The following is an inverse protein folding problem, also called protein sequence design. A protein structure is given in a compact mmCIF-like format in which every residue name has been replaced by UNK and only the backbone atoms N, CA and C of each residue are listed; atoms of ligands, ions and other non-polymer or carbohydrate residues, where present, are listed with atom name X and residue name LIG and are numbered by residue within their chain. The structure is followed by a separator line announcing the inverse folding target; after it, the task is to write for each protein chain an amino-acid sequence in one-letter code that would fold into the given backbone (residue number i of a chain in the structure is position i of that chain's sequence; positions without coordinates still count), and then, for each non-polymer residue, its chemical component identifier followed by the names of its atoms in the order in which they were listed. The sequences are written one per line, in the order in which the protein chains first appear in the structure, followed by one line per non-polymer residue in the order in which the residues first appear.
data_IF_904014403710
#
_entry.id   IF_904014403710
#
_cell.length_a   1.000
_cell.length_b   1.000
_cell.length_c   1.000
_cell.angle_alpha   90.00
_cell.angle_beta   90.00
_cell.angle_gamma   90.00
#
_symmetry.space_group_name_H-M   'P 1'
#
loop_
_entity.id
_entity.type
_entity.pdbx_description
1 polymer ?
#
# COMPACT_ATOMS: atom_id res chain seq x y z
N UNK A 1 -14.46 -10.60 14.29
CA UNK A 1 -12.40 -10.14 13.56
C UNK A 1 -12.55 -8.99 14.20
N UNK A 2 -11.27 -9.05 15.28
CA UNK A 2 -11.04 -7.69 16.14
C UNK A 2 -9.73 -8.20 15.76
N UNK A 3 -9.18 -6.66 15.48
CA UNK A 3 -7.60 -6.46 15.33
C UNK A 3 -6.92 -5.64 16.44
N UNK A 4 -5.83 -5.99 17.61
CA UNK A 4 -5.42 -5.08 18.32
C UNK A 4 -3.55 -5.07 17.69
N UNK A 5 -3.49 -3.87 17.52
CA UNK A 5 -2.14 -3.74 16.84
C UNK A 5 -0.82 -3.71 17.76
N UNK A 6 -1.27 -4.40 19.17
CA UNK A 6 -0.09 -4.29 20.53
C UNK A 6 0.19 -5.83 20.64
N UNK A 7 -1.21 -6.33 20.10
CA UNK A 7 -0.45 -8.18 20.22
C UNK A 7 0.63 -8.40 19.02
N UNK A 8 1.32 -7.36 18.21
CA UNK A 8 2.38 -7.24 17.15
C UNK A 8 3.15 -6.54 17.66
N UNK A 9 3.44 -5.77 18.66
CA UNK A 9 4.60 -6.02 18.96
C UNK A 9 5.02 -6.36 19.55
N UNK A 10 6.69 -6.91 19.12
CA UNK A 10 7.82 -7.59 20.16
C UNK A 10 9.27 -6.53 20.12
N UNK A 11 9.06 -5.28 19.79
CA UNK A 11 10.06 -4.22 19.89
C UNK A 11 9.56 -3.16 19.67
N UNK A 12 10.94 -2.39 20.53
CA UNK A 12 10.78 -0.68 20.13
C UNK A 12 10.76 -0.20 18.72
N UNK A 13 11.36 -0.92 17.81
CA UNK A 13 10.92 -0.63 16.38
C UNK A 13 9.79 -0.53 15.91
N UNK A 14 9.02 -1.46 16.54
CA UNK A 14 7.56 -2.11 16.09
C UNK A 14 6.90 -0.84 16.55
N UNK A 15 7.40 -0.88 17.93
CA UNK A 15 6.65 0.82 18.07
C UNK A 15 6.70 1.94 16.90
N UNK A 16 7.84 1.96 16.57
CA UNK A 16 8.14 3.18 15.80
C UNK A 16 7.30 2.85 14.42
N UNK A 17 7.51 1.51 13.56
CA UNK A 17 6.81 1.44 12.83
C UNK A 17 5.58 1.97 13.00
N UNK A 18 4.81 1.30 14.20
CA UNK A 18 3.36 1.58 13.80
C UNK A 18 3.15 2.55 14.15
N UNK A 19 3.64 4.04 14.78
CA UNK A 19 3.22 5.21 15.13
C UNK A 19 3.30 6.16 13.72
N UNK A 20 4.79 5.59 13.00
CA UNK A 20 4.89 6.05 11.71
C UNK A 20 3.79 5.31 10.53
N UNK A 21 3.19 4.44 10.78
CA UNK A 21 2.25 3.58 9.59
C UNK A 21 0.67 4.77 10.40
N UNK A 22 0.34 4.71 11.22
CA UNK A 22 -0.69 5.61 11.96
C UNK A 22 -1.09 7.30 11.49
N UNK A 23 0.77 7.72 11.38
CA UNK A 23 0.99 9.02 10.93
C UNK A 23 0.80 9.04 9.48
N UNK A 24 1.63 8.30 8.27
CA UNK A 24 1.24 8.07 7.53
C UNK A 24 -0.27 8.36 6.86
N UNK A 25 -0.88 7.85 7.66
CA UNK A 25 -2.40 7.41 6.91
C UNK A 25 -3.32 8.35 7.77
N UNK A 26 -2.95 8.92 8.93
CA UNK A 26 -4.32 9.89 9.17
C UNK A 26 -3.72 11.33 8.60
N UNK A 27 -2.42 11.62 7.94
CA UNK A 27 -2.55 12.97 7.56
C UNK A 27 -3.68 13.64 6.59
N UNK A 28 -3.85 15.21 7.31
CA UNK A 28 -4.82 15.89 6.64
C UNK A 28 -3.54 16.49 5.27
N UNK A 29 -4.51 16.95 3.96
CA UNK A 29 -3.46 17.58 2.85
C UNK A 29 -3.27 19.17 3.25
N UNK A 30 -1.85 19.46 3.80
CA UNK A 30 -1.02 20.66 4.04
C UNK A 30 0.17 20.90 4.16
N UNK A 31 0.66 22.01 4.00
CA UNK A 31 1.88 22.30 3.32
C UNK A 31 3.02 21.97 4.52
N UNK A 32 3.96 21.38 3.64
CA UNK A 32 5.42 20.59 4.22
C UNK A 32 6.43 20.85 5.07
N UNK A 33 6.19 22.38 5.66
CA UNK A 33 7.39 22.63 6.35
C UNK A 33 6.68 23.11 7.38
N UNK A 34 5.75 23.70 7.80
CA UNK A 34 5.04 23.73 9.85
C UNK A 34 4.76 22.29 9.72
N UNK A 35 4.25 21.61 9.01
CA UNK A 35 3.62 20.32 9.31
C UNK A 35 5.13 18.88 10.05
N UNK A 36 6.20 19.59 9.35
CA UNK A 36 7.06 18.60 9.79
C UNK A 36 7.53 18.57 11.35
N UNK A 37 7.44 20.01 12.05
CA UNK A 37 7.72 20.15 13.63
C UNK A 37 6.62 19.55 14.19
N UNK A 38 5.19 19.39 13.63
CA UNK A 38 4.11 18.61 14.61
C UNK A 38 4.15 17.20 14.32
N UNK A 39 4.72 16.56 13.30
CA UNK A 39 4.48 15.42 13.18
C UNK A 39 5.74 14.76 14.17
N UNK A 40 7.28 15.39 14.05
CA UNK A 40 8.08 15.27 14.58
C UNK A 40 7.63 14.31 16.40
N UNK A 41 6.77 15.84 16.67
CA UNK A 41 6.30 16.25 18.68
C UNK A 41 5.45 15.13 18.84
N UNK A 42 4.64 15.02 17.62
CA UNK A 42 3.30 13.88 17.40
C UNK A 42 3.74 12.20 17.68
N UNK A 43 4.87 12.20 17.18
CA UNK A 43 5.82 10.87 17.06
C UNK A 43 6.62 10.71 18.11
N UNK A 44 7.12 11.96 18.85
CA UNK A 44 7.43 11.65 20.32
C UNK A 44 6.57 11.08 21.41
N UNK A 45 5.22 11.61 21.10
CA UNK A 45 4.40 11.51 22.14
C UNK A 45 3.94 10.18 22.17
N UNK A 46 3.27 9.88 20.97
CA UNK A 46 2.43 8.36 20.74
C UNK A 46 3.75 7.70 21.01
N UNK A 47 5.13 7.47 20.58
CA UNK A 47 5.94 6.74 20.83
C UNK A 47 6.18 6.15 22.37
N UNK A 48 6.21 7.64 22.99
CA UNK A 48 6.06 7.28 24.62
C UNK A 48 4.47 6.76 25.03
N UNK A 49 3.69 6.89 24.60
CA UNK A 49 2.22 6.15 25.08
C UNK A 49 2.41 4.83 24.86
N UNK A 50 2.54 4.79 23.55
CA UNK A 50 1.87 3.23 23.08
C UNK A 50 3.42 2.10 23.36
N UNK A 51 5.15 2.96 23.85
CA UNK A 51 5.61 2.06 24.84
C UNK A 51 5.46 2.03 26.30
N UNK A 52 4.85 2.67 27.09
CA UNK A 52 4.04 3.10 28.50
C UNK A 52 3.47 1.73 28.17
N UNK A 53 2.32 2.14 27.57
CA UNK A 53 1.20 0.77 27.12
C UNK A 53 1.34 -0.71 27.14
N UNK A 54 2.77 -0.66 26.24
CA UNK A 54 3.39 -2.36 25.90
C UNK A 54 4.09 -2.46 26.72
N UNK A 55 4.51 -1.59 27.55
CA UNK A 55 5.70 -2.00 29.06
C UNK A 55 4.95 -2.42 30.17
N UNK A 56 3.81 -1.59 30.44
CA UNK A 56 3.26 -1.18 31.95
C UNK A 56 2.01 -1.53 32.24
N UNK A 57 1.26 -1.38 30.77
CA UNK A 57 -0.37 -1.68 31.60
C UNK A 57 -0.71 -3.08 31.42
N UNK A 58 -1.56 -3.33 31.77
CA UNK A 58 -2.31 -4.65 31.97
C UNK A 58 -3.26 -5.43 30.77
N UNK A 59 -2.54 -6.61 30.38
CA UNK A 59 -3.47 -7.20 29.34
C UNK A 59 -4.50 -6.55 28.52
N UNK A 60 -5.61 -6.83 29.39
CA UNK A 60 -6.70 -6.05 28.99
C UNK A 60 -6.66 -4.60 28.97
N UNK A 61 -5.96 -3.95 29.07
CA UNK A 61 -5.71 -2.51 28.64
C UNK A 61 -4.74 -1.63 27.32
N UNK A 62 -3.90 -3.17 27.41
CA UNK A 62 -3.15 -2.90 25.66
C UNK A 62 -3.86 -2.93 24.21
N UNK A 63 -4.66 -1.73 24.24
CA UNK A 63 -5.41 -1.61 23.24
C UNK A 63 -5.45 0.17 23.00
N UNK A 64 -5.96 0.74 21.77
CA UNK A 64 -5.90 1.74 21.29
C UNK A 64 -7.09 2.84 22.10
N UNK A 65 -7.86 2.53 23.01
CA UNK A 65 -8.87 2.61 23.61
C UNK A 65 -8.19 3.21 25.11
N UNK A 66 -7.22 2.82 25.33
CA UNK A 66 -5.70 3.25 26.68
C UNK A 66 -4.96 4.65 26.15
N UNK A 67 -4.95 4.45 24.78
CA UNK A 67 -4.61 5.21 24.46
C UNK A 67 -5.01 6.80 24.26
N UNK A 68 -6.16 6.55 23.70
CA UNK A 68 -6.89 7.89 23.88
C UNK A 68 -7.33 8.53 25.26
N UNK A 69 -7.35 7.80 25.84
CA UNK A 69 -7.73 7.75 27.58
C UNK A 69 -6.72 8.45 28.04
N UNK A 70 -5.39 7.81 28.01
CA UNK A 70 -4.02 8.95 27.99
C UNK A 70 -3.81 9.79 27.55
N UNK A 71 -3.81 10.41 26.55
CA UNK A 71 -4.17 11.87 25.32
C UNK A 71 -4.99 12.40 26.11
N UNK A 72 -6.33 11.73 26.65
CA UNK A 72 -6.97 12.88 26.85
C UNK A 72 -6.92 13.48 28.54
N UNK A 73 -6.03 12.52 29.02
CA UNK A 73 -5.31 12.78 30.48
C UNK A 73 -4.36 13.57 30.28
N UNK A 74 -3.66 14.02 29.26
CA UNK A 74 -2.26 14.28 29.42
C UNK A 74 -2.53 15.85 29.10
N UNK A 75 -3.45 16.84 29.68
CA UNK A 75 -3.90 18.00 29.84
C UNK A 75 -2.15 18.68 30.27
N UNK A 76 -2.12 19.98 29.83
CA UNK A 76 -1.38 20.57 29.30
C UNK A 76 -1.77 22.21 29.65
N UNK A 77 -1.61 22.99 31.31
CA UNK A 77 -1.78 24.28 31.57
C UNK A 77 -1.30 25.43 30.66
N UNK A 78 -1.44 26.42 30.69
CA UNK A 78 -0.81 27.43 30.21
C UNK A 78 -0.21 28.36 31.57
N UNK A 79 -0.65 28.60 32.43
CA UNK A 79 -0.81 29.45 33.55
C UNK A 79 0.01 28.98 34.59
N UNK A 80 0.29 27.39 34.25
CA UNK A 80 0.80 26.68 35.35
C UNK A 80 1.74 25.95 35.09
N UNK A 81 2.60 26.11 35.15
CA UNK A 81 3.85 25.56 34.48
C UNK A 81 4.01 24.49 35.51
N UNK A 82 3.80 24.27 36.63
CA UNK A 82 4.08 22.80 37.58
C UNK A 82 3.39 22.45 37.39
N UNK A 83 2.13 22.38 36.71
CA UNK A 83 0.84 21.82 37.00
C UNK A 83 1.56 20.46 35.83
N UNK A 84 0.86 19.32 36.88
CA UNK A 84 1.11 18.00 36.30
C UNK A 84 0.43 16.92 35.98
N UNK A 85 0.19 16.65 34.70
CA UNK A 85 -1.22 15.82 34.36
C UNK A 85 -1.22 14.05 34.81
N UNK A 86 -2.01 13.39 34.93
CA UNK A 86 -1.98 11.95 35.56
C UNK A 86 -0.47 11.20 34.70
N UNK A 87 -0.24 12.00 33.64
CA UNK A 87 0.40 11.18 32.95
C UNK A 87 1.38 11.58 32.82
N UNK A 88 1.94 12.68 33.44
CA UNK A 88 3.05 13.34 33.47
C UNK A 88 3.54 12.25 35.37
N UNK A 89 2.67 12.60 36.18
CA UNK A 89 2.95 11.67 37.06
C UNK A 89 3.14 10.07 36.82
N UNK A 90 2.40 9.52 36.05
CA UNK A 90 3.12 7.81 35.72
C UNK A 90 4.18 8.17 34.76
N UNK A 91 4.80 8.93 34.09
CA UNK A 91 5.58 8.69 33.47
C UNK A 91 7.10 9.24 34.79
N UNK A 92 7.06 10.02 35.51
CA UNK A 92 7.90 10.14 36.65
C UNK A 92 8.24 8.75 37.62
N UNK A 93 6.60 8.57 37.89
CA UNK A 93 7.38 6.96 38.74
C UNK A 93 7.61 5.93 37.29
N UNK A 94 7.58 6.08 36.08
CA UNK A 94 8.27 4.98 35.75
C UNK A 94 9.82 5.00 35.73
N UNK A 95 9.85 7.02 35.52
CA UNK A 95 11.69 7.39 35.66
C UNK A 95 11.96 7.21 36.66
N UNK A 96 11.60 7.21 37.61
CA UNK A 96 12.29 6.69 39.15
C UNK A 96 12.62 4.95 39.02
N UNK A 97 11.92 4.61 38.77
CA UNK A 97 12.21 2.70 38.61
C UNK A 97 13.33 2.40 37.02
N UNK A 98 13.38 3.10 36.38
CA UNK A 98 14.01 2.91 35.02
C UNK A 98 14.31 4.18 34.49
N UNK A 99 15.45 5.19 34.60
CA UNK A 99 15.50 6.20 33.94
C UNK A 99 15.76 6.17 32.17
N UNK A 100 16.31 4.85 31.82
CA UNK A 100 16.70 4.34 30.85
C UNK A 100 15.90 3.90 29.92
N UNK A 101 14.59 3.62 30.48
CA UNK A 101 13.14 3.22 29.72
C UNK A 101 13.04 3.88 28.20
N UNK A 102 12.38 3.32 27.53
CA UNK A 102 12.25 3.74 25.94
C UNK A 102 11.38 4.92 26.44
N UNK A 103 9.95 4.15 26.44
CA UNK A 103 9.17 5.45 26.76
C UNK A 103 9.22 6.61 27.67
N UNK A 104 9.51 6.53 28.87
CA UNK A 104 10.63 7.56 28.99
C UNK A 104 11.37 8.69 28.40
N UNK A 105 12.25 8.34 27.62
CA UNK A 105 12.97 8.95 26.91
C UNK A 105 12.39 9.45 25.62
N UNK A 106 11.69 8.83 25.61
CA UNK A 106 10.57 9.89 24.38
C UNK A 106 9.41 10.94 25.20
N UNK A 107 9.03 10.76 26.26
CA UNK A 107 8.43 11.23 26.29
C UNK A 107 9.24 12.48 27.06
N UNK A 108 10.57 12.72 27.92
CA UNK A 108 11.07 13.59 28.32
C UNK A 108 11.52 14.30 27.14
N UNK A 109 11.65 14.20 25.99
CA UNK A 109 12.38 14.83 24.51
C UNK A 109 10.68 15.06 24.36
N UNK A 110 9.75 14.86 24.40
CA UNK A 110 8.20 15.73 24.42
C UNK A 110 8.10 16.82 25.77
N UNK A 111 8.42 16.60 26.73
CA UNK A 111 8.43 17.55 27.97
C UNK A 111 9.25 18.64 27.09
N UNK A 112 10.22 18.74 26.50
CA UNK A 112 11.15 19.50 25.86
C UNK A 112 10.50 20.82 25.51
N UNK A 113 9.32 20.81 24.93
CA UNK A 113 8.44 21.60 24.54
C UNK A 113 7.93 22.76 25.40
N UNK A 114 7.48 24.13 24.84
CA UNK A 114 6.64 24.77 26.05
C UNK A 114 4.98 24.51 25.85
N UNK A 115 4.78 24.50 27.44
CA UNK A 115 3.39 24.47 27.68
C UNK A 115 2.33 24.74 26.78
N UNK A 116 2.38 25.91 25.85
CA UNK A 116 1.22 26.36 25.19
C UNK A 116 1.65 25.42 23.70
N UNK A 117 3.05 24.83 23.31
CA UNK A 117 3.07 24.28 22.27
C UNK A 117 2.98 22.60 22.92
N UNK A 118 2.89 22.13 24.02
CA UNK A 118 2.31 20.97 24.35
C UNK A 118 0.61 20.75 24.49
N UNK A 119 0.05 22.17 24.53
CA UNK A 119 -1.21 21.90 24.65
C UNK A 119 -1.75 21.54 22.77
N UNK A 120 -1.18 22.47 21.95
CA UNK A 120 -1.22 22.26 20.59
C UNK A 120 -0.75 20.74 19.72
N UNK A 121 0.47 20.25 20.49
CA UNK A 121 0.28 18.87 20.14
C UNK A 121 -0.53 18.08 20.85
N UNK A 122 -1.02 17.74 22.00
CA UNK A 122 -1.96 17.26 22.15
C UNK A 122 -3.64 17.10 21.26
N UNK A 123 -3.74 18.60 20.75
CA UNK A 123 -5.09 18.89 20.08
C UNK A 123 -4.81 18.10 18.98
N UNK A 124 -3.67 18.25 18.67
CA UNK A 124 -3.66 17.46 17.17
C UNK A 124 -3.26 16.04 16.99
N UNK A 125 -2.93 15.76 18.07
CA UNK A 125 -3.07 13.97 18.49
C UNK A 125 -4.18 13.65 18.43
N UNK A 126 -4.82 14.39 19.41
CA UNK A 126 -6.32 14.05 19.63
C UNK A 126 -7.29 14.07 18.06
N UNK A 127 -7.04 15.05 17.66
CA UNK A 127 -8.00 15.33 16.41
C UNK A 127 -7.42 14.13 15.05
N UNK A 128 -6.29 13.52 14.91
CA UNK A 128 -5.94 11.91 14.31
C UNK A 128 -6.87 11.23 14.94
N UNK A 129 -6.59 10.67 16.40
CA UNK A 129 -7.36 9.85 16.66
C UNK A 129 -8.91 9.86 17.22
N UNK A 130 -9.74 10.97 16.61
CA UNK A 130 -11.08 11.09 16.58
C UNK A 130 -11.77 10.16 15.72
N UNK A 131 -11.72 9.58 15.11
CA UNK A 131 -11.79 8.49 14.33
C UNK A 131 -12.29 6.96 15.41
N UNK A 132 -11.41 6.93 16.20
CA UNK A 132 -11.53 5.97 17.25
C UNK A 132 -12.41 5.92 18.19
N UNK A 133 -13.02 7.33 18.30
CA UNK A 133 -14.24 7.61 19.17
C UNK A 133 -15.29 7.19 19.16
N UNK A 134 -15.22 6.78 17.96
CA UNK A 134 -16.85 5.87 17.25
C UNK A 134 -15.92 4.25 17.94
N UNK A 135 -17.33 3.98 18.89
CA UNK A 135 -17.83 3.43 19.58
C UNK A 135 -17.35 1.73 18.75
N UNK A 136 -18.53 1.57 17.23
CA UNK A 136 -17.53 0.60 16.78
C UNK A 136 -16.37 0.32 16.10
N UNK A 137 -15.23 1.23 16.08
CA UNK A 137 -13.94 1.44 16.08
C UNK A 137 -13.06 1.08 17.14
N UNK A 138 -13.60 1.03 18.88
CA UNK A 138 -13.08 1.08 19.58
C UNK A 138 -13.69 -0.87 19.95
N UNK A 139 -14.48 -1.29 19.83
CA UNK A 139 -14.91 -2.89 19.58
C UNK A 139 -14.32 -3.64 18.44
N UNK A 140 -13.86 -2.49 17.52
CA UNK A 140 -13.30 -3.53 16.50
C UNK A 140 -11.27 -3.87 16.63
N UNK A 141 -11.46 -2.71 17.48
CA UNK A 141 -9.79 -2.59 18.30
C UNK A 141 -9.29 -2.72 19.68
N UNK A 142 -10.32 -3.58 20.74
CA UNK A 142 -10.25 -3.87 21.57
C UNK A 142 -9.52 -5.28 22.16
N UNK A 143 -9.79 -5.91 21.15
CA UNK A 143 -8.84 -7.35 21.63
C UNK A 143 -8.34 -7.76 19.47
N UNK A 144 -7.52 -9.02 19.56
CA UNK A 144 -7.23 -9.71 18.62
C UNK A 144 -7.91 -11.06 18.30
N UNK A 145 -8.36 -11.51 17.05
CA UNK A 145 -8.61 -12.27 16.24
C UNK A 145 -8.31 -12.74 14.87
N UNK A 146 -7.35 -11.61 14.75
CA UNK A 146 -6.41 -12.18 13.11
C UNK A 146 -5.35 -13.01 13.20
N UNK A 147 -4.64 -13.25 14.43
CA UNK A 147 -3.54 -14.24 13.99
C UNK A 147 -2.25 -13.95 13.04
N UNK A 148 -2.34 -12.08 12.41
CA UNK A 148 -1.49 -12.18 11.53
C UNK A 148 -0.17 -13.05 11.11
N UNK A 149 0.06 -13.01 12.33
CA UNK A 149 1.72 -13.82 12.26
C UNK A 149 1.53 -15.26 11.90
N UNK A 150 0.39 -15.85 12.27
CA UNK A 150 0.62 -17.31 11.91
C UNK A 150 0.27 -17.60 9.88
N UNK A 151 -0.19 -16.07 9.72
CA UNK A 151 -0.72 -16.18 8.09
C UNK A 151 0.72 -16.76 7.40
N UNK A 152 0.96 -18.07 6.76
CA UNK A 152 1.90 -18.92 5.59
C UNK A 152 2.39 -19.76 6.25
N UNK A 153 2.57 -20.35 7.97
CA UNK A 153 2.66 -21.56 8.37
C UNK A 153 1.63 -22.41 7.91
N UNK A 154 0.33 -21.86 7.46
CA UNK A 154 -0.57 -22.83 7.30
C UNK A 154 -1.57 -21.90 6.31
N UNK A 155 -2.25 -23.24 5.27
CA UNK A 155 -3.12 -22.48 3.90
C UNK A 155 -4.21 -21.27 4.82
N UNK A 156 -4.22 -19.96 4.72
CA UNK A 156 -5.12 -19.38 5.55
C UNK A 156 -5.59 -18.37 4.29
N UNK A 157 -6.65 -17.51 4.48
CA UNK A 157 -7.07 -16.84 3.50
C UNK A 157 -7.61 -15.83 4.67
N UNK A 158 -7.45 -14.36 4.16
CA UNK A 158 -7.43 -13.37 5.13
C UNK A 158 -8.32 -12.01 3.91
N UNK A 159 -9.65 -11.62 4.22
CA UNK A 159 -10.48 -10.85 3.10
C UNK A 159 -10.36 -9.36 4.14
N UNK A 160 -9.26 -8.58 3.51
CA UNK A 160 -9.92 -7.27 3.82
C UNK A 160 -11.17 -6.55 3.45
N UNK A 161 -12.15 -6.06 3.68
CA UNK A 161 -13.27 -5.86 2.79
C UNK A 161 -13.47 -3.78 3.18
N UNK A 162 -13.13 -3.31 2.07
CA UNK A 162 -13.65 -1.59 1.88
C UNK A 162 -14.71 -1.38 1.74
N UNK A 163 -15.16 -0.08 2.09
CA UNK A 163 -16.19 0.65 1.34
C UNK A 163 -15.57 1.39 0.16
N UNK A 164 -16.02 1.38 -0.93
CA UNK A 164 -16.00 2.12 -2.21
C UNK A 164 -16.67 3.26 -2.16
N UNK A 165 -16.75 3.87 -1.05
CA UNK A 165 -17.12 5.23 -1.23
C UNK A 165 -16.73 6.10 0.26
N UNK A 166 -17.08 5.27 1.24
CA UNK A 166 -16.60 5.84 2.68
C UNK A 166 -14.54 5.49 2.96
N UNK A 167 -13.65 6.72 3.02
CA UNK A 167 -12.53 6.16 2.92
C UNK A 167 -12.20 6.92 4.31
N UNK A 168 -13.16 6.84 5.80
CA UNK A 168 -13.08 7.27 6.91
C UNK A 168 -12.15 5.98 7.92
N UNK A 169 -12.24 4.77 7.30
CA UNK A 169 -11.31 3.67 8.33
C UNK A 169 -9.97 2.88 7.25
N UNK A 170 -9.63 3.54 6.37
CA UNK A 170 -8.77 3.46 5.25
C UNK A 170 -7.29 3.04 6.07
N UNK A 171 -7.06 3.94 7.04
CA UNK A 171 -5.95 3.74 7.63
C UNK A 171 -6.04 2.38 8.59
N UNK A 172 -7.01 1.84 9.50
CA UNK A 172 -6.71 1.06 10.06
C UNK A 172 -6.61 -0.59 8.83
N UNK A 173 -6.91 -0.25 7.78
CA UNK A 173 -6.42 -1.52 6.76
C UNK A 173 -4.71 -0.96 6.59
N UNK A 174 -4.64 -0.03 6.36
CA UNK A 174 -3.13 0.25 6.03
C UNK A 174 -2.56 -0.26 7.47
N UNK A 175 -2.64 0.10 8.58
CA UNK A 175 -1.99 -0.98 10.10
C UNK A 175 -2.19 -1.75 9.82
N UNK A 176 -2.99 -2.84 9.54
CA UNK A 176 -3.06 -4.08 9.31
C UNK A 176 -2.03 -4.55 8.24
N UNK A 177 -2.25 -3.97 6.98
CA UNK A 177 -1.43 -4.96 6.05
C UNK A 177 0.11 -4.38 6.09
N UNK A 178 0.38 -3.18 7.04
CA UNK A 178 2.08 -2.46 7.40
C UNK A 178 2.49 -4.13 8.41
N UNK A 179 1.83 -4.07 9.20
CA UNK A 179 1.93 -5.12 10.44
C UNK A 179 2.29 -6.05 9.85
N UNK A 180 1.08 -7.03 8.78
CA UNK A 180 1.30 -8.23 8.43
C UNK A 180 2.38 -8.37 7.71
N UNK A 181 2.54 -7.58 6.45
CA UNK A 181 4.07 -7.62 6.03
C UNK A 181 5.36 -7.68 7.03
N UNK A 182 5.35 -6.62 7.85
CA UNK A 182 6.45 -7.07 8.39
C UNK A 182 6.40 -8.09 9.24
N UNK A 183 5.48 -8.57 9.98
CA UNK A 183 5.83 -9.71 10.44
C UNK A 183 5.32 -11.42 9.90
N UNK A 184 5.07 -11.05 8.39
CA UNK A 184 5.60 -12.34 8.03
C UNK A 184 6.96 -12.13 7.62
N UNK A 185 7.66 -11.27 7.15
CA UNK A 185 9.52 -11.02 6.67
C UNK A 185 9.76 -11.68 8.26
N UNK A 186 9.80 -11.05 9.54
CA UNK A 186 10.49 -11.54 10.92
C UNK A 186 9.88 -12.89 11.06
N UNK A 187 8.84 -13.39 10.90
CA UNK A 187 8.44 -14.86 10.80
C UNK A 187 9.47 -15.71 9.79
N UNK A 188 9.22 -15.76 8.43
CA UNK A 188 10.19 -16.12 7.48
C UNK A 188 12.05 -16.38 7.84
N UNK A 189 12.22 -15.48 8.51
CA UNK A 189 13.56 -14.75 8.92
C UNK A 189 14.21 -15.45 10.14
N UNK A 190 13.02 -15.50 11.27
CA UNK A 190 13.66 -15.92 12.73
C UNK A 190 13.26 -17.70 12.90
N UNK A 191 11.72 -18.12 12.51
CA UNK A 191 11.27 -19.06 12.30
C UNK A 191 11.32 -20.08 11.50
N UNK A 192 11.63 -19.38 10.20
CA UNK A 192 11.79 -20.30 8.86
C UNK A 192 13.22 -20.40 8.54
N UNK A 193 14.60 -19.96 8.75
CA UNK A 193 15.73 -19.97 8.40
C UNK A 193 15.25 -18.65 6.81
N UNK A 194 14.31 -18.24 6.85
CA UNK A 194 14.43 -16.91 5.67
C UNK A 194 13.38 -17.26 4.78
N UNK A 195 12.50 -18.09 4.70
CA UNK A 195 11.34 -18.69 3.80
C UNK A 195 10.23 -19.14 4.64
N UNK A 196 8.81 -18.81 4.18
CA UNK A 196 7.69 -19.12 4.74
C UNK A 196 7.38 -20.83 4.36
N UNK A 197 6.60 -21.28 5.20
CA UNK A 197 6.34 -22.77 4.34
C UNK A 197 5.28 -22.86 3.70
N UNK A 198 4.45 -22.22 3.56
CA UNK A 198 3.42 -21.67 2.72
C UNK A 198 3.64 -20.21 1.78
N UNK A 199 3.52 -19.99 0.30
CA UNK A 199 3.39 -18.74 0.36
C UNK A 199 2.55 -18.23 0.43
N UNK A 200 2.40 -16.87 0.66
CA UNK A 200 1.73 -15.92 0.56
C UNK A 200 1.67 -14.81 -0.28
N UNK A 201 0.43 -14.92 -1.32
CA UNK A 201 0.79 -13.84 -2.03
C UNK A 201 -0.71 -13.00 -1.40
N UNK A 202 -0.15 -11.74 -1.43
CA UNK A 202 -1.25 -10.29 -1.01
C UNK A 202 -1.68 -9.97 -2.47
N UNK A 203 -3.23 -10.21 -2.59
CA UNK A 203 -3.78 -9.30 -3.74
C UNK A 203 -4.47 -7.97 -3.27
N UNK A 204 -3.61 -6.94 -3.81
CA UNK A 204 -3.87 -5.34 -3.02
C UNK A 204 -5.21 -5.01 -4.31
N UNK A 205 -6.17 -5.24 -4.27
CA UNK A 205 -7.35 -4.69 -5.32
C UNK A 205 -7.48 -3.15 -4.33
N UNK A 206 -7.52 -2.49 -5.90
CA UNK A 206 -7.80 -0.96 -5.70
C UNK A 206 -6.89 -0.67 -4.84
N UNK A 207 -4.94 -0.58 -4.67
CA UNK A 207 -4.40 -0.83 -3.93
C UNK A 207 -4.15 0.97 -3.45
N UNK A 208 -4.50 1.78 -4.28
CA UNK A 208 -4.83 2.96 -3.55
C UNK A 208 -5.61 3.68 -3.20
N UNK A 209 -6.56 2.82 -2.49
CA UNK A 209 -7.07 3.18 -1.50
C UNK A 209 -7.38 2.92 -0.18
N UNK A 210 -6.66 1.85 0.32
CA UNK A 210 -5.53 1.17 1.35
C UNK A 210 -4.98 2.64 1.97
N UNK A 211 -4.38 3.31 1.54
CA UNK A 211 -3.73 4.01 2.38
C UNK A 211 -2.41 3.80 1.66
N UNK A 212 -1.27 4.30 2.65
CA UNK A 212 0.54 4.23 2.18
C UNK A 212 0.79 3.51 3.41
N UNK A 213 1.12 2.35 2.50
CA UNK A 213 2.14 1.33 3.46
C UNK A 213 3.73 1.97 3.23
N UNK A 214 4.23 2.06 4.47
CA UNK A 214 5.48 2.93 4.52
C UNK A 214 6.87 2.02 4.34
N UNK A 215 7.65 2.38 3.58
CA UNK A 215 8.31 2.04 3.14
C UNK A 215 8.31 0.94 1.75
N UNK A 216 7.21 0.64 1.45
CA UNK A 216 6.52 -0.10 0.69
C UNK A 216 7.65 -0.90 -0.56
N UNK A 217 8.16 0.76 -1.08
CA UNK A 217 9.29 0.70 -2.05
C UNK A 217 10.42 -0.26 -1.58
N UNK A 218 10.49 -0.42 -0.53
CA UNK A 218 12.01 -1.40 0.09
C UNK A 218 11.11 -2.87 0.04
N UNK A 219 9.93 -2.76 0.87
CA UNK A 219 9.51 -4.53 0.94
C UNK A 219 8.96 -4.95 -0.34
N UNK A 220 8.28 -4.50 -0.84
CA UNK A 220 8.49 -5.26 -2.31
C UNK A 220 9.74 -5.86 -2.79
N UNK A 221 10.57 -5.04 -2.93
CA UNK A 221 11.99 -5.86 -3.29
C UNK A 221 12.47 -6.65 -2.27
N UNK A 222 12.19 -7.39 -1.49
CA UNK A 222 12.92 -8.16 0.00
C UNK A 222 11.68 -9.16 -0.02
N UNK A 223 10.34 -8.58 -0.51
CA UNK A 223 9.55 -10.23 0.27
C UNK A 223 9.82 -11.05 -0.55
N UNK A 224 10.15 -11.14 -1.99
CA UNK A 224 10.49 -12.28 -3.06
C UNK A 224 10.95 -13.33 -2.15
N UNK A 225 12.24 -13.25 -1.56
CA UNK A 225 13.11 -14.13 -1.00
C UNK A 225 12.17 -14.83 0.47
N UNK A 226 11.23 -14.71 0.58
CA UNK A 226 10.81 -14.84 2.11
C UNK A 226 9.34 -15.96 1.37
N UNK A 227 9.24 -16.50 0.28
CA UNK A 227 8.18 -16.60 -0.28
C UNK A 227 6.58 -16.03 -0.26
N UNK A 228 6.48 -14.55 -0.11
CA UNK A 228 6.08 -13.79 -0.33
C UNK A 228 5.71 -13.02 -1.95
N UNK A 229 4.58 -12.55 -1.76
CA UNK A 229 4.52 -12.09 -3.41
C UNK A 229 3.25 -11.50 -3.16
N UNK A 230 3.16 -10.29 -4.13
CA UNK A 230 2.17 -8.69 -3.99
C UNK A 230 1.52 -8.89 -5.74
N UNK A 231 0.24 -8.48 -5.66
CA UNK A 231 -0.50 -7.93 -6.97
C UNK A 231 -0.85 -6.77 -6.48
N UNK A 232 -0.53 -6.16 -7.34
CA UNK A 232 -0.90 -4.67 -7.09
C UNK A 232 -1.68 -4.15 -8.10
N UNK A 233 -3.05 -4.10 -8.22
CA UNK A 233 -4.03 -3.58 -8.87
C UNK A 233 -4.75 -2.47 -8.87
N UNK A 234 -4.46 -1.61 -9.53
CA UNK A 234 -4.57 -0.17 -9.61
C UNK A 234 -5.25 0.83 -10.89
N UNK A 235 -6.70 1.37 -11.25
CA UNK A 235 -7.08 1.80 -12.10
C UNK A 235 -5.90 3.01 -13.10
N UNK A 236 -5.35 3.60 -12.39
CA UNK A 236 -4.18 4.17 -13.13
C UNK A 236 -2.83 4.21 -12.39
N UNK A 237 -1.89 4.35 -13.12
CA UNK A 237 -0.45 4.52 -12.30
C UNK A 237 -0.15 5.92 -11.86
N UNK A 238 -1.28 6.97 -12.56
CA UNK A 238 -1.23 8.04 -11.23
C UNK A 238 -1.79 8.19 -10.21
N UNK A 239 -2.72 6.66 -9.73
CA UNK A 239 -3.15 6.72 -8.51
C UNK A 239 -1.72 6.40 -7.88
N UNK A 240 -0.63 5.47 -8.17
CA UNK A 240 0.24 5.09 -7.20
C UNK A 240 1.34 6.69 -7.15
N UNK A 241 1.40 7.10 -8.04
CA UNK A 241 2.47 8.36 -8.13
C UNK A 241 1.57 9.31 -6.96
N UNK A 242 0.49 9.29 -6.82
CA UNK A 242 -0.12 10.47 -5.60
C UNK A 242 0.12 9.77 -4.62
N UNK A 243 0.36 8.61 -4.30
CA UNK A 243 0.30 8.31 -2.54
C UNK A 243 2.06 7.88 -2.57
N UNK A 244 2.69 7.42 -3.37
CA UNK A 244 4.31 7.18 -3.45
C UNK A 244 5.26 8.23 -4.02
N UNK A 245 4.43 9.09 -5.06
CA UNK A 245 5.74 9.96 -5.35
C UNK A 245 6.44 9.90 -6.06
N UNK A 246 7.68 9.49 -5.78
CA UNK A 246 9.09 9.21 -6.48
C UNK A 246 9.12 7.69 -6.66
N UNK A 247 8.22 6.90 -5.65
CA UNK A 247 8.72 6.06 -4.90
C UNK A 247 8.03 4.96 -5.81
N UNK A 248 6.75 5.43 -6.51
CA UNK A 248 5.80 4.31 -7.41
C UNK A 248 6.95 3.96 -8.56
N UNK A 249 7.49 4.18 -9.21
CA UNK A 249 8.46 4.03 -10.77
C UNK A 249 9.31 3.16 -9.56
N UNK A 250 9.81 3.04 -8.32
CA UNK A 250 10.39 1.91 -7.64
C UNK A 250 9.60 0.61 -7.27
N UNK A 251 8.37 0.77 -7.13
CA UNK A 251 7.60 0.08 -6.87
C UNK A 251 6.75 -0.63 -7.99
N UNK A 252 6.36 -0.04 -9.09
CA UNK A 252 6.08 -0.76 -10.46
C UNK A 252 7.50 -1.52 -11.12
N UNK A 253 8.75 -1.02 -10.84
CA UNK A 253 9.93 -2.13 -11.54
C UNK A 253 10.32 -3.06 -11.08
N UNK A 254 9.89 -3.37 -9.49
CA UNK A 254 9.79 -4.68 -8.76
C UNK A 254 8.70 -5.52 -8.95
N UNK A 255 7.85 -4.91 -9.98
CA UNK A 255 6.76 -5.87 -10.18
C UNK A 255 7.21 -6.59 -12.02
N UNK A 256 7.41 -8.00 -11.38
CA UNK A 256 8.24 -8.89 -12.72
C UNK A 256 6.96 -9.09 -13.79
N UNK A 257 5.84 -8.62 -13.49
CA UNK A 257 4.96 -8.76 -14.22
C UNK A 257 3.62 -7.57 -14.58
N UNK A 258 3.20 -7.32 -15.82
CA UNK A 258 2.24 -6.24 -15.49
C UNK A 258 0.93 -6.88 -16.79
N UNK A 259 -0.39 -6.42 -15.97
CA UNK A 259 -1.63 -6.69 -16.66
C UNK A 259 -1.87 -5.95 -17.37
N UNK A 260 -2.15 -5.15 -18.15
CA UNK A 260 -3.43 -4.10 -18.63
C UNK A 260 -3.58 -4.97 -19.50
N UNK A 261 -5.24 -4.70 -18.78
CA UNK A 261 -6.31 -4.62 -19.10
C UNK A 261 -7.60 -3.84 -20.24
N UNK A 262 -6.92 -2.58 -20.07
CA UNK A 262 -7.49 -1.56 -21.19
C UNK A 262 -7.00 -0.10 -20.35
N UNK A 263 -7.13 1.11 -21.00
CA UNK A 263 -7.21 2.16 -20.69
C UNK A 263 -6.84 3.25 -21.38
N UNK A 264 -7.01 4.74 -21.07
CA UNK A 264 -6.99 5.45 -21.72
C UNK A 264 -5.54 6.47 -21.25
N UNK A 265 -5.26 8.04 -22.31
CA UNK A 265 -4.35 8.90 -21.81
C UNK A 265 -3.12 8.48 -21.60
N UNK A 266 -2.45 8.55 -20.89
CA UNK A 266 -1.02 8.26 -20.19
C UNK A 266 -0.41 6.80 -20.40
N UNK A 267 -1.71 5.96 -19.48
CA UNK A 267 -1.25 4.33 -19.56
C UNK A 267 -1.01 4.31 -20.86
N UNK A 268 -2.09 4.34 -21.64
CA UNK A 268 -1.72 4.09 -23.29
C UNK A 268 -0.81 4.06 -23.90
N UNK A 269 -0.36 5.67 -23.23
CA UNK A 269 1.18 6.10 -24.03
C UNK A 269 2.69 5.33 -23.31
N UNK A 270 2.14 4.46 -21.84
CA UNK A 270 3.47 4.04 -21.33
C UNK A 270 3.39 2.76 -22.46
N UNK A 271 2.27 2.14 -22.71
CA UNK A 271 2.24 0.53 -22.96
C UNK A 271 2.53 1.07 -24.39
N UNK A 272 2.39 1.77 -25.62
CA UNK A 272 3.13 1.95 -26.82
C UNK A 272 4.24 1.97 -26.45
N UNK A 273 4.93 2.37 -25.72
CA UNK A 273 6.38 2.73 -25.74
C UNK A 273 6.90 1.32 -25.06
N UNK A 274 6.44 0.73 -24.25
CA UNK A 274 6.71 -1.05 -23.89
C UNK A 274 6.74 -1.89 -25.43
N UNK A 275 5.74 -1.96 -25.76
CA UNK A 275 5.40 -2.81 -27.13
C UNK A 275 6.65 -2.01 -28.18
N UNK A 276 6.89 -1.20 -28.20
CA UNK A 276 7.93 -0.44 -29.24
C UNK A 276 7.42 -0.65 -30.96
N UNK A 277 8.09 -0.68 -31.53
CA UNK A 277 8.21 -0.40 -32.89
C UNK A 277 7.99 -1.55 -33.90
N UNK A 278 7.84 -2.06 -34.82
CA UNK A 278 8.07 -3.06 -36.32
C UNK A 278 8.44 -2.16 -36.47
N UNK A 279 9.45 -3.36 -37.87
CA UNK A 279 9.54 -2.15 -39.34
C UNK A 279 8.86 -2.56 -39.98
N UNK A 280 8.39 -1.92 -41.35
CA UNK A 280 7.54 -1.88 -42.43
C UNK A 280 8.01 -1.39 -43.49
N UNK A 281 8.28 -2.01 -44.59
CA UNK A 281 8.48 -2.00 -45.94
C UNK A 281 7.50 -0.90 -46.48
N UNK A 282 7.72 0.17 -46.81
CA UNK A 282 6.71 0.90 -47.77
C UNK A 282 7.53 1.15 -49.18
N UNK A 283 6.25 1.03 -49.93
CA UNK A 283 6.49 1.70 -51.36
C UNK A 283 5.80 2.55 -51.85
N UNK A 284 6.56 3.79 -52.37
CA UNK A 284 5.67 4.74 -52.85
C UNK A 284 5.88 5.04 -54.58
N UNK A 285 4.52 4.63 -55.19
CA UNK A 285 4.17 4.62 -56.46
C UNK A 285 4.38 5.67 -56.69
N UNK A 286 5.20 6.77 -57.62
CA UNK A 286 4.34 8.01 -58.20
C UNK A 286 4.63 8.15 -60.05
N UNK A 287 3.02 8.20 -60.64
CA UNK A 287 3.05 8.49 -61.79
C UNK A 287 2.97 10.03 -61.84
N UNK A 288 3.83 10.42 -62.88
CA UNK A 288 3.74 11.59 -63.63
C UNK A 288 3.18 11.65 -65.15
N UNK A 289 2.11 12.31 -65.11
CA UNK A 289 1.64 12.26 -66.59
C UNK A 289 1.73 13.97 -67.14
N UNK A 290 2.70 14.33 -67.91
CA UNK A 290 3.42 15.01 -68.80
C UNK A 290 2.82 14.56 -70.16
N UNK A 291 3.71 15.25 -70.98
CA UNK A 291 3.81 14.96 -72.66
C UNK A 291 4.12 13.17 -72.67
N UNK A 292 5.43 12.48 -71.74
CA UNK A 292 4.87 11.02 -71.97
C UNK A 292 4.76 10.69 -70.43
N UNK A 293 4.75 9.65 -70.02
CA UNK A 293 4.18 8.75 -68.80
C UNK A 293 5.19 8.40 -67.84
N UNK A 294 5.76 9.08 -67.07
CA UNK A 294 7.41 8.26 -65.90
C UNK A 294 6.42 7.53 -64.89
N UNK A 295 6.92 6.53 -64.15
CA UNK A 295 6.53 5.61 -63.39
C UNK A 295 8.04 5.99 -61.80
N UNK A 296 7.92 6.22 -61.04
CA UNK A 296 8.54 6.12 -60.28
C UNK A 296 8.30 5.29 -59.11
N UNK A 297 9.32 4.59 -58.50
CA UNK A 297 9.80 3.29 -57.57
C UNK A 297 10.46 3.61 -56.38
N UNK A 298 9.66 4.55 -55.23
CA UNK A 298 10.58 4.82 -54.04
C UNK A 298 10.36 3.24 -53.16
N UNK A 299 11.66 3.19 -52.13
CA UNK A 299 11.42 1.61 -51.41
C UNK A 299 12.04 2.41 -50.21
N UNK A 300 11.38 2.12 -49.09
CA UNK A 300 11.72 2.73 -47.81
C UNK A 300 11.34 2.16 -46.44
N UNK A 301 12.31 1.60 -45.75
CA UNK A 301 12.10 0.93 -44.34
C UNK A 301 11.36 2.12 -43.98
N UNK A 302 10.59 1.89 -42.82
CA UNK A 302 10.08 2.72 -41.87
C UNK A 302 9.74 2.22 -40.28
N UNK A 303 9.87 2.67 -39.10
CA UNK A 303 9.54 2.21 -38.30
C UNK A 303 7.93 2.82 -37.80
N UNK A 304 7.20 1.55 -37.38
CA UNK A 304 5.42 1.92 -37.00
C UNK A 304 5.59 1.22 -35.95
N UNK A 305 4.62 1.75 -34.98
CA UNK A 305 4.37 1.00 -33.11
C UNK A 305 3.77 0.14 -33.63
N UNK A 306 4.11 -0.83 -32.72
CA UNK A 306 3.46 -1.89 -32.83
C UNK A 306 1.89 -2.11 -32.74
N UNK A 307 1.63 -1.10 -31.76
CA UNK A 307 0.40 -0.85 -31.82
C UNK A 307 0.00 0.94 -31.35
N UNK A 308 -0.79 1.50 -31.53
CA UNK A 308 -0.66 2.79 -31.58
C UNK A 308 -1.45 3.13 -30.34
N UNK A 309 -1.17 3.99 -29.92
CA UNK A 309 -1.97 4.32 -28.84
C UNK A 309 -3.67 4.49 -28.33
N UNK A 310 -4.28 5.43 -29.69
CA UNK A 310 -5.16 4.79 -29.99
C UNK A 310 -5.88 3.60 -30.13
N UNK A 311 -5.50 2.67 -30.83
CA UNK A 311 -5.46 1.41 -30.99
C UNK A 311 -5.78 0.52 -29.16
N UNK A 312 -4.56 0.77 -28.63
CA UNK A 312 -4.51 0.76 -26.97
C UNK A 312 -6.13 1.09 -26.20
N UNK A 313 -6.22 2.62 -26.72
CA UNK A 313 -6.77 2.92 -25.88
C UNK A 313 -8.64 2.70 -26.07
N UNK A 314 -8.55 2.09 -27.25
CA UNK A 314 -10.21 1.61 -28.15
C UNK A 314 -10.04 -0.26 -28.26
N UNK A 315 -8.61 -0.86 -27.27
CA UNK A 315 -8.79 -1.90 -27.23
C UNK A 315 -10.05 -3.04 -26.70
N UNK A 316 -10.47 -3.77 -27.58
CA UNK A 316 -11.95 -4.27 -26.81
C UNK A 316 -11.71 -5.23 -25.59
N UNK A 317 -12.80 -4.98 -24.76
CA UNK A 317 -12.89 -5.26 -23.36
C UNK A 317 -12.56 -6.61 -23.57
N UNK A 318 -12.09 -7.66 -24.01
CA UNK A 318 -12.24 -8.87 -23.90
C UNK A 318 -10.54 -9.01 -24.01
N UNK A 319 -9.90 -8.39 -24.19
CA UNK A 319 -8.21 -8.35 -25.01
C UNK A 319 -7.71 -8.00 -23.82
N UNK A 320 -6.36 -8.21 -23.50
CA UNK A 320 -5.26 -7.75 -22.33
C UNK A 320 -3.44 -7.57 -23.31
N UNK A 321 -2.53 -6.67 -22.35
CA UNK A 321 -1.45 -7.13 -22.89
C UNK A 321 -0.70 -7.59 -21.70
N UNK A 322 0.00 -8.53 -21.88
CA UNK A 322 0.79 -8.69 -20.53
C UNK A 322 2.01 -9.07 -20.70
N UNK A 323 2.87 -8.43 -20.19
CA UNK A 323 4.40 -7.97 -20.02
C UNK A 323 4.41 -8.96 -19.11
N UNK A 324 5.94 -9.67 -19.13
CA UNK A 324 6.88 -10.34 -18.31
C UNK A 324 8.40 -10.25 -18.32
N UNK A 325 8.38 -9.83 -17.35
CA UNK A 325 10.35 -9.74 -17.37
C UNK A 325 11.08 -10.65 -18.46
N UNK A 326 11.64 -9.87 -18.94
CA UNK A 326 13.22 -10.40 -19.87
C UNK A 326 12.36 -11.15 -21.06
N UNK A 327 10.60 -11.41 -21.64
CA UNK A 327 10.38 -11.87 -22.82
C UNK A 327 9.27 -10.08 -23.29
N UNK A 328 9.13 -10.46 -24.40
CA UNK A 328 8.07 -9.95 -25.33
C UNK A 328 6.45 -9.79 -24.93
N UNK A 329 5.87 -8.47 -24.50
CA UNK A 329 4.42 -8.37 -24.26
C UNK A 329 3.95 -9.84 -25.24
N UNK A 330 2.65 -9.52 -24.41
CA UNK A 330 2.02 -11.18 -25.26
C UNK A 330 0.38 -10.09 -25.31
N UNK A 331 -0.19 -9.89 -26.23
CA UNK A 331 -1.47 -9.92 -26.51
C UNK A 331 -2.14 -11.07 -26.18
N UNK A 332 -3.34 -10.98 -26.27
CA UNK A 332 -3.84 -12.70 -25.17
C UNK A 332 -5.88 -11.90 -24.74
N UNK A 333 -6.68 -12.86 -24.95
CA UNK A 333 -7.52 -13.35 -24.28
C UNK A 333 -8.00 -12.98 -22.96
N UNK A 334 -8.92 -12.70 -22.70
CA UNK A 334 -8.82 -12.73 -20.80
C UNK A 334 -9.52 -13.98 -20.82
N UNK A 335 -9.65 -14.19 -19.28
CA UNK A 335 -10.18 -15.80 -19.21
C UNK A 335 -11.68 -15.76 -18.98
N UNK A 336 -12.09 -16.13 -20.35
CA UNK A 336 -13.91 -16.51 -19.61
C UNK A 336 -13.97 -17.28 -18.59
N UNK A 337 -14.42 -16.75 -17.31
CA UNK A 337 -14.49 -16.96 -15.67
C UNK A 337 -15.89 -18.12 -16.24
N UNK A 338 -16.71 -18.34 -16.91
CA UNK A 338 -17.70 -19.39 -17.05
C UNK A 338 -16.98 -20.56 -17.12
N UNK A 339 -16.00 -20.67 -17.49
CA UNK A 339 -15.07 -21.97 -17.84
C UNK A 339 -14.18 -22.34 -16.43
N UNK A 340 -14.43 -21.53 -15.72
CA UNK A 340 -13.20 -22.05 -14.28
C UNK A 340 -14.21 -23.36 -13.26
N UNK A 341 -13.53 -24.50 -13.41
CA UNK A 341 -13.81 -25.25 -12.62
C UNK A 341 -14.74 -25.20 -11.41
N UNK A 342 -14.56 -23.83 -10.83
CA UNK A 342 -15.36 -23.45 -9.48
C UNK A 342 -16.38 -22.36 -9.48
N UNK A 343 -16.70 -22.53 -10.93
CA UNK A 343 -17.99 -21.35 -11.11
C UNK A 343 -19.61 -21.41 -10.50
N UNK A 344 -19.62 -22.34 -10.46
CA UNK A 344 -21.00 -23.41 -9.78
C UNK A 344 -20.65 -23.06 -8.47
N UNK A 345 -19.71 -22.99 -7.77
CA UNK A 345 -19.30 -22.85 -6.37
C UNK A 345 -19.26 -21.14 -6.33
N UNK A 346 -18.58 -20.36 -7.06
CA UNK A 346 -18.74 -19.41 -6.48
C UNK A 346 -19.99 -17.76 -6.91
N UNK A 347 -21.11 -18.78 -7.38
CA UNK A 347 -22.30 -17.75 -7.80
C UNK A 347 -23.11 -17.88 -6.47
N UNK A 348 -22.76 -17.71 -5.32
CA UNK A 348 -22.73 -16.79 -3.97
C UNK A 348 -22.04 -15.74 -3.62
N UNK A 349 -21.00 -15.99 -4.38
CA UNK A 349 -19.74 -14.69 -3.90
C UNK A 349 -19.73 -13.82 -5.12
N UNK A 350 -20.63 -13.78 -6.29
CA UNK A 350 -20.38 -12.83 -7.34
C UNK A 350 -20.84 -11.85 -7.63
N UNK A 351 -21.71 -11.28 -6.09
CA UNK A 351 -22.68 -10.34 -6.32
C UNK A 351 -21.76 -9.17 -5.01
N UNK A 352 -20.65 -9.48 -4.77
CA UNK A 352 -19.61 -8.82 -4.10
C UNK A 352 -18.21 -9.24 -4.04
N UNK A 353 -17.62 -9.59 -4.64
CA UNK A 353 -15.93 -9.39 -5.03
C UNK A 353 -15.80 -9.33 -6.59
N UNK A 354 -14.31 -8.62 -6.77
CA UNK A 354 -14.23 -8.83 -7.71
C UNK A 354 -13.18 -10.18 -7.94
N UNK A 355 -13.66 -11.20 -8.89
CA UNK A 355 -12.25 -12.44 -8.84
C UNK A 355 -11.47 -11.70 -10.01
N UNK A 356 -10.21 -12.20 -9.80
CA UNK A 356 -9.14 -12.07 -10.73
C UNK A 356 -9.20 -12.90 -12.26
N UNK A 357 -8.97 -11.92 -13.03
CA UNK A 357 -8.77 -12.52 -14.29
C UNK A 357 -7.46 -12.63 -14.43
N UNK A 358 -7.37 -14.18 -15.09
CA UNK A 358 -6.35 -15.25 -15.36
C UNK A 358 -6.34 -14.72 -17.01
N UNK A 359 -4.95 -14.39 -17.83
CA UNK A 359 -5.09 -14.22 -19.05
C UNK A 359 -4.12 -15.43 -20.05
N UNK A 360 -4.60 -15.81 -20.74
CA UNK A 360 -4.50 -17.00 -21.35
C UNK A 360 -3.32 -16.54 -22.30
N UNK A 361 -2.13 -16.39 -21.72
CA UNK A 361 -0.84 -16.16 -22.64
C UNK A 361 -0.87 -16.94 -24.24
N UNK A 362 -0.78 -16.16 -25.34
CA UNK A 362 -0.40 -16.64 -26.74
C UNK A 362 0.83 -15.71 -27.28
N UNK A 363 2.01 -15.72 -27.73
CA UNK A 363 3.24 -15.49 -28.20
C UNK A 363 2.73 -14.37 -29.15
N UNK A 364 2.55 -12.97 -28.72
CA UNK A 364 3.10 -12.38 -30.33
C UNK A 364 4.68 -12.13 -30.93
N UNK A 365 4.64 -13.14 -31.63
CA UNK A 365 5.66 -13.46 -32.60
C UNK A 365 4.89 -14.43 -33.39
N UNK A 366 4.65 -14.06 -34.55
CA UNK A 366 4.90 -14.58 -36.36
C UNK A 366 3.87 -15.73 -36.52
N UNK A 367 2.70 -15.46 -37.17
CA UNK A 367 2.47 -16.37 -37.89
C UNK A 367 1.69 -15.60 -39.02
N UNK A 368 1.81 -15.41 -39.96
CA UNK A 368 1.31 -15.06 -40.95
C UNK A 368 0.29 -15.32 -41.44
N UNK A 369 -0.89 -14.29 -41.19
CA UNK A 369 -2.66 -14.95 -40.90
C UNK A 369 -2.88 -13.14 -40.60
N UNK A 370 -3.25 -12.73 -41.63
CA UNK A 370 -4.46 -11.19 -42.21
C UNK A 370 -4.71 -11.28 -40.62
N UNK A 371 -4.57 -10.01 -39.86
CA UNK A 371 -4.92 -9.70 -38.99
C UNK A 371 -6.41 -9.03 -39.12
#
# INVERSE_FOLDING_TARGET
MRYNPFRYIHSEKDILKLVNTLICNTKGEGEKSAEDFWIKSERLLYSALIGYIWYEAPDDEMNFTTLLEMINASEAREDDPEFQSPVDQMFERLEEKDPEHFAVRQYRKFLLSAGKTRSSILISCGARLAPFDIREVRELMEDDELELDTIGDKKTALFLIMSDTDTTFNFILAMVQSQLINLLCDRADDKYGGRLPVHVRLILDEFANIGQIPNFDKLIATIRSREISASIILQSQSQLKAIYKDAAEIISDNCDCTLFLSGRGKNAKEIAEVLGKETIDSYNQSENRGAQTSHGLNYQKLGKELMSQDEIATMDGGKCILQVRGVRPFFSEKYDITRHPAINTSRTLTRRTPLMWIATCRPCAGKSGAW
#
